data_IF_986066227725
#
_entry.id   IF_986066227725
#
_cell.length_a   1.000
_cell.length_b   1.000
_cell.length_c   1.000
_cell.angle_alpha   90.00
_cell.angle_beta   90.00
_cell.angle_gamma   90.00
#
_symmetry.space_group_name_H-M   'P 1'
#
loop_
_entity.id
_entity.type
_entity.pdbx_description
1 polymer ?
#
# COMPACT_ATOMS: atom_id res chain seq x y z
N UNK A 1 -3.57 17.18 30.90
CA UNK A 1 -3.24 16.89 29.31
C UNK A 1 -2.24 15.77 29.27
N UNK A 2 -3.20 15.17 28.99
CA UNK A 2 -1.71 13.34 28.79
C UNK A 2 -1.62 13.46 27.64
N UNK A 3 -0.24 13.44 27.33
CA UNK A 3 0.37 12.74 25.97
C UNK A 3 0.27 11.27 26.23
N UNK A 4 -0.06 10.67 25.75
CA UNK A 4 -0.56 9.60 24.83
C UNK A 4 1.18 9.23 23.95
N UNK A 5 2.00 8.79 25.21
CA UNK A 5 2.68 8.19 24.56
C UNK A 5 3.13 7.10 23.99
N UNK A 6 2.60 6.34 23.04
CA UNK A 6 2.53 5.14 22.34
C UNK A 6 3.84 4.85 21.90
N UNK A 7 3.93 3.78 22.37
CA UNK A 7 5.87 3.28 22.00
C UNK A 7 5.74 3.11 20.50
N UNK A 8 6.80 4.01 19.67
CA UNK A 8 6.97 4.11 18.49
C UNK A 8 7.09 2.56 17.31
N UNK A 9 6.70 1.43 18.21
CA UNK A 9 7.56 0.13 17.72
C UNK A 9 6.55 -0.46 16.77
N UNK A 10 5.16 -0.66 16.93
CA UNK A 10 3.79 -0.79 15.84
C UNK A 10 3.46 0.76 14.50
N UNK A 11 4.93 0.54 13.84
CA UNK A 11 4.42 1.54 12.73
C UNK A 11 3.12 1.36 11.64
N UNK A 12 1.82 1.70 12.03
CA UNK A 12 0.97 0.99 12.07
C UNK A 12 1.23 0.51 10.23
N UNK A 13 0.76 -0.57 9.69
CA UNK A 13 1.04 -0.30 8.29
C UNK A 13 0.03 0.57 7.36
N UNK A 14 -0.93 0.97 8.21
CA UNK A 14 -1.75 2.22 7.39
C UNK A 14 -1.56 3.48 7.73
N UNK A 15 -0.58 4.02 8.71
CA UNK A 15 -0.06 5.10 8.82
C UNK A 15 1.37 5.41 7.68
N UNK A 16 2.02 4.33 7.60
CA UNK A 16 3.46 4.04 6.59
C UNK A 16 2.75 4.54 5.31
N UNK A 17 1.75 3.53 4.80
CA UNK A 17 1.41 3.49 3.78
C UNK A 17 0.32 5.05 3.42
N UNK A 18 -0.19 5.48 4.33
CA UNK A 18 -0.87 6.93 4.22
C UNK A 18 0.84 7.74 3.97
N UNK A 19 1.17 7.87 4.56
CA UNK A 19 2.85 8.84 4.20
C UNK A 19 3.57 8.76 2.73
N UNK A 20 3.46 7.37 2.78
CA UNK A 20 3.90 6.95 1.32
C UNK A 20 2.65 6.92 0.05
N UNK A 21 1.39 7.27 0.50
CA UNK A 21 0.70 6.95 -0.98
C UNK A 21 0.82 8.07 -1.95
N UNK A 22 1.50 9.15 -1.89
CA UNK A 22 1.59 9.99 -2.63
C UNK A 22 2.78 9.54 -3.93
N UNK A 23 3.55 9.11 -3.18
CA UNK A 23 4.67 8.96 -3.43
C UNK A 23 4.78 7.48 -4.12
N UNK A 24 4.05 6.74 -3.54
CA UNK A 24 2.93 5.49 -4.11
C UNK A 24 2.52 5.17 -5.49
N UNK A 25 1.87 6.60 -5.71
CA UNK A 25 0.54 6.67 -6.20
C UNK A 25 1.38 7.61 -7.49
N UNK A 26 2.71 7.87 -7.72
CA UNK A 26 3.30 8.87 -8.95
C UNK A 26 4.66 7.84 -9.36
N UNK A 27 5.27 6.53 -8.28
CA UNK A 27 6.33 5.80 -8.88
C UNK A 27 5.61 4.51 -9.12
N UNK A 28 4.90 4.23 -8.76
CA UNK A 28 4.00 3.00 -9.68
C UNK A 28 3.87 3.17 -10.55
N UNK A 29 4.38 2.16 -11.82
CA UNK A 29 4.23 1.87 -12.66
C UNK A 29 2.78 1.07 -12.84
N UNK A 30 2.00 1.08 -14.49
CA UNK A 30 1.19 0.78 -14.61
C UNK A 30 1.02 -1.37 -14.57
N UNK A 31 2.00 -1.96 -14.98
CA UNK A 31 2.41 -2.81 -14.79
C UNK A 31 2.49 -3.19 -12.81
N UNK A 32 3.30 -2.60 -12.20
CA UNK A 32 3.61 -2.80 -10.56
C UNK A 32 2.06 -3.04 -10.37
N UNK A 33 1.11 -1.76 -10.54
CA UNK A 33 -0.11 -1.89 -9.97
C UNK A 33 -0.89 -3.06 -10.60
N UNK A 34 -0.91 -3.56 -11.60
CA UNK A 34 -1.70 -4.63 -11.88
C UNK A 34 -1.59 -5.55 -11.02
N UNK A 35 -0.16 -6.22 -10.98
CA UNK A 35 0.01 -7.11 -10.13
C UNK A 35 0.33 -7.12 -8.41
N UNK A 36 0.53 -5.70 -8.11
CA UNK A 36 -0.17 -5.38 -6.79
C UNK A 36 -1.80 -5.56 -6.45
N UNK A 37 -2.51 -5.12 -7.48
CA UNK A 37 -4.09 -5.50 -7.77
C UNK A 37 -4.32 -7.15 -7.65
N UNK A 38 -3.53 -7.69 -8.21
CA UNK A 38 -3.97 -9.07 -8.47
C UNK A 38 -3.66 -9.97 -7.42
N UNK A 39 -2.18 -9.93 -7.09
CA UNK A 39 -1.96 -10.07 -5.09
C UNK A 39 -2.90 -9.48 -4.43
N UNK A 40 -3.69 -8.54 -4.32
CA UNK A 40 -4.58 -7.93 -2.88
C UNK A 40 -6.15 -8.80 -3.47
N UNK A 41 -6.22 -9.33 -5.00
CA UNK A 41 -7.27 -9.76 -5.01
C UNK A 41 -6.73 -12.05 -4.75
N UNK A 42 -5.63 -12.23 -5.34
CA UNK A 42 -5.59 -13.53 -4.42
C UNK A 42 -5.46 -13.67 -3.28
N UNK A 43 -4.99 -12.50 -1.97
CA UNK A 43 -5.13 -12.58 -0.83
C UNK A 43 -6.70 -12.21 -0.46
N UNK A 44 -8.19 -12.07 -1.22
CA UNK A 44 -9.05 -11.67 -0.91
C UNK A 44 -9.63 -10.48 -0.33
N UNK A 45 -7.93 -9.81 -0.39
CA UNK A 45 -8.65 -8.08 0.58
C UNK A 45 -9.48 -7.10 -0.31
N UNK A 46 -9.24 -7.01 -1.91
CA UNK A 46 -9.90 -6.68 -2.82
C UNK A 46 -10.91 -7.72 -3.64
N UNK A 47 -12.35 -7.14 -4.24
CA UNK A 47 -13.19 -7.97 -4.74
C UNK A 47 -13.04 -7.63 -6.02
N UNK A 48 -13.15 -8.67 -7.02
CA UNK A 48 -13.39 -8.62 -8.45
C UNK A 48 -13.86 -7.19 -9.14
N UNK A 49 -14.96 -6.92 -8.48
CA UNK A 49 -15.58 -5.41 -8.89
C UNK A 49 -14.74 -4.30 -8.56
N UNK A 50 -13.84 -4.69 -7.23
CA UNK A 50 -13.13 -3.45 -6.87
C UNK A 50 -11.91 -3.48 -8.22
N UNK A 51 -11.59 -4.16 -8.43
CA UNK A 51 -10.30 -4.99 -9.18
C UNK A 51 -10.76 -4.03 -10.81
N UNK A 52 -11.57 -4.36 -11.00
CA UNK A 52 -11.95 -3.91 -12.81
C UNK A 52 -12.04 -2.47 -12.98
N UNK A 53 -12.98 -2.11 -11.31
CA UNK A 53 -13.09 -0.62 -11.21
C UNK A 53 -11.49 0.03 -11.15
N UNK A 54 -10.63 -0.36 -10.53
CA UNK A 54 -9.52 -0.05 -10.32
C UNK A 54 -8.50 0.30 -11.87
N UNK A 55 -8.59 -0.97 -12.40
CA UNK A 55 -8.04 -1.37 -13.65
C UNK A 55 -8.78 -0.46 -14.88
N UNK A 56 -9.99 -0.27 -14.84
CA UNK A 56 -11.07 0.72 -15.74
C UNK A 56 -10.22 2.63 -15.34
N UNK A 57 -9.71 2.76 -14.19
CA UNK A 57 -9.38 4.20 -13.87
C UNK A 57 -7.68 4.37 -14.31
N UNK A 58 -7.37 5.25 -14.47
CA UNK A 58 -5.60 5.81 -15.37
C UNK A 58 -5.31 4.88 -13.93
N UNK A 59 -3.67 5.05 -14.34
CA UNK A 59 -2.98 4.66 -12.99
C UNK A 59 -2.67 5.59 -11.89
N UNK A 60 -2.73 6.40 -12.16
CA UNK A 60 -2.78 7.39 -10.61
C UNK A 60 -4.25 7.13 -9.83
N UNK A 61 -5.46 7.51 -10.50
CA UNK A 61 -6.67 7.03 -9.42
C UNK A 61 -6.37 5.98 -9.42
N UNK A 62 -6.05 4.60 -10.03
CA UNK A 62 -6.22 3.74 -9.95
C UNK A 62 -5.55 3.14 -8.58
N UNK A 63 -4.35 3.58 -8.51
CA UNK A 63 -3.51 3.50 -7.13
C UNK A 63 -4.12 3.74 -6.00
N UNK A 64 -4.59 5.21 -6.04
CA UNK A 64 -4.91 5.73 -4.59
C UNK A 64 -6.31 5.01 -4.48
N UNK A 65 -7.40 4.41 -5.48
CA UNK A 65 -8.46 3.54 -5.09
C UNK A 65 -7.86 2.42 -4.56
N UNK A 66 -6.74 1.85 -4.81
CA UNK A 66 -6.30 0.61 -4.96
C UNK A 66 -5.83 0.69 -2.93
N UNK A 67 -5.34 1.57 -2.85
CA UNK A 67 -3.95 2.47 -0.82
C UNK A 67 -5.76 2.60 -0.38
N UNK A 68 -6.90 3.26 -0.85
CA UNK A 68 -7.51 3.16 0.23
C UNK A 68 -9.01 2.32 0.38
N UNK A 69 -8.97 1.26 -0.93
CA UNK A 69 -9.54 -0.01 -0.15
C UNK A 69 -8.80 -0.98 0.51
N UNK A 70 -7.40 -1.08 0.01
CA UNK A 70 -6.21 -1.89 1.11
C UNK A 70 -6.76 -1.36 2.72
N UNK A 71 -6.69 0.28 2.86
CA UNK A 71 -6.97 0.74 4.23
C UNK A 71 -7.94 0.71 4.73
N UNK A 72 -9.68 0.71 4.06
CA UNK A 72 -10.52 0.37 4.63
C UNK A 72 -10.68 -0.75 5.28
N UNK A 73 -10.27 -2.02 4.60
CA UNK A 73 -9.73 -3.07 5.22
C UNK A 73 -9.36 -3.86 6.07
N UNK A 74 -8.49 -2.87 6.45
CA UNK A 74 -7.69 -3.20 7.78
C UNK A 74 -6.25 -3.12 8.06
N UNK A 75 -5.46 -3.24 9.16
CA UNK A 75 -4.01 -3.60 9.14
C UNK A 75 -3.45 -4.78 8.06
N UNK A 76 -3.90 -5.78 8.69
CA UNK A 76 -3.46 -7.08 7.44
C UNK A 76 -3.42 -6.92 5.93
N UNK A 77 -4.58 -5.55 5.49
CA UNK A 77 -4.77 -5.73 4.09
C UNK A 77 -3.66 -4.78 3.88
N UNK A 78 -3.27 -3.70 4.52
CA UNK A 78 -2.04 -2.87 4.48
C UNK A 78 -1.04 -4.00 4.24
N UNK A 79 -0.65 -4.69 5.74
CA UNK A 79 0.95 -5.42 5.29
C UNK A 79 0.74 -6.15 3.94
N UNK A 80 -0.23 -6.72 3.39
CA UNK A 80 -0.36 -7.52 2.42
C UNK A 80 0.07 -6.69 0.98
N UNK A 81 -0.42 -5.29 1.37
CA UNK A 81 0.23 -4.61 -0.09
C UNK A 81 1.41 -4.11 0.03
N UNK A 82 1.96 -4.01 1.11
CA UNK A 82 3.62 -3.83 1.61
C UNK A 82 4.04 -4.76 1.17
N UNK A 83 3.87 -5.87 1.23
CA UNK A 83 4.93 -7.24 1.23
C UNK A 83 4.77 -7.22 -0.34
N UNK A 84 3.53 -7.47 -0.95
CA UNK A 84 3.34 -7.49 -2.40
C UNK A 84 4.35 -6.55 -3.17
N UNK A 85 4.40 -5.19 -2.46
CA UNK A 85 5.50 -3.60 -3.03
C UNK A 85 6.51 -4.50 -3.06
N UNK A 86 7.10 -4.61 -1.70
CA UNK A 86 8.48 -4.84 -1.55
C UNK A 86 8.67 -6.44 -2.50
N UNK A 87 8.13 -7.26 -2.74
CA UNK A 87 8.24 -8.59 -4.08
C UNK A 87 8.58 -7.91 -5.31
N UNK A 88 7.49 -6.79 -5.36
CA UNK A 88 7.34 -6.59 -7.50
C UNK A 88 8.16 -5.52 -7.68
N UNK A 89 8.75 -4.15 -6.63
CA UNK A 89 9.03 -3.62 -6.68
C UNK A 89 10.09 -2.90 -5.13
N UNK A 90 11.38 -3.73 -5.13
CA UNK A 90 11.98 -3.37 -3.99
C UNK A 90 12.81 -1.87 -4.31
N UNK A 91 12.78 -1.80 -5.01
CA UNK A 91 13.36 -0.52 -5.84
C UNK A 91 12.82 0.38 -4.98
N UNK A 92 11.53 0.95 -5.54
CA UNK A 92 10.48 1.62 -5.35
C UNK A 92 10.10 1.68 -3.76
N UNK A 93 9.80 0.32 -2.89
CA UNK A 93 9.91 0.53 -1.40
C UNK A 93 11.13 1.08 -0.84
N UNK A 94 12.26 0.61 -1.71
CA UNK A 94 13.38 1.42 -0.82
C UNK A 94 13.43 3.22 -0.87
N UNK A 95 13.26 3.70 -1.75
CA UNK A 95 13.09 5.13 -2.27
C UNK A 95 11.47 5.62 -0.96
N UNK A 96 10.16 4.80 -1.18
CA UNK A 96 9.60 4.82 -0.19
C UNK A 96 9.94 5.04 1.73
N UNK A 97 10.82 4.45 1.65
CA UNK A 97 11.86 4.14 3.10
C UNK A 97 13.12 5.03 3.24
N UNK A 98 12.75 6.94 2.95
CA UNK A 98 14.43 7.11 3.27
C UNK A 98 15.02 7.67 4.26
N UNK A 99 14.52 6.47 5.49
CA UNK A 99 15.57 6.41 6.64
C UNK A 99 15.65 5.17 7.18
N UNK A 100 17.10 4.27 6.71
CA UNK A 100 17.27 2.96 7.04
C UNK A 100 16.82 2.76 8.71
N UNK A 101 15.27 2.61 8.81
CA UNK A 101 15.14 1.38 10.12
C UNK A 101 14.48 0.51 9.39
N UNK A 102 15.33 -0.76 9.34
CA UNK A 102 14.82 -2.02 8.97
C UNK A 102 14.03 -2.61 9.98
N UNK A 103 13.00 -2.23 9.85
CA UNK A 103 11.53 -3.30 10.64
C UNK A 103 10.25 -2.57 10.42
N UNK A 104 10.40 -3.70 9.00
CA UNK A 104 8.68 -3.66 8.72
C UNK A 104 8.53 -5.16 8.45
#
# INVERSE_FOLDING_TARGET
>A
MSQRNVPAEDRHPKEWLLSVRNQLISGLTPPVLNDLLDKLFESGVIRESEMTSIRTKPPKNGAREMVDAVRSKGAAACMVLITALRELDPCLFSELNPSGSNTL
#
